data_IF_967624497143
#
_entry.id   IF_967624497143
#
_cell.length_a   1.000
_cell.length_b   1.000
_cell.length_c   1.000
_cell.angle_alpha   90.00
_cell.angle_beta   90.00
_cell.angle_gamma   90.00
#
_symmetry.space_group_name_H-M   'P 1'
#
loop_
_entity.id
_entity.type
_entity.pdbx_description
1 polymer ?
#
# COMPACT_ATOMS: atom_id res chain seq x y z
N UNK A 1 4.35 -13.80 4.49
CA UNK A 1 4.33 -12.54 3.69
C UNK A 1 4.94 -11.65 4.56
N UNK A 2 4.33 -10.97 5.97
CA UNK A 2 4.74 -9.82 7.00
C UNK A 2 6.65 -9.76 6.74
N UNK A 3 7.44 -11.10 7.02
CA UNK A 3 8.90 -10.64 6.57
C UNK A 3 9.20 -10.22 5.34
N UNK A 4 8.27 -10.17 4.10
CA UNK A 4 8.69 -8.98 3.10
C UNK A 4 8.76 -7.75 2.85
N UNK A 5 7.99 -7.71 3.96
CA UNK A 5 7.43 -6.01 4.21
C UNK A 5 8.44 -4.97 4.66
N UNK A 6 9.12 -5.97 5.72
CA UNK A 6 10.00 -5.00 6.05
C UNK A 6 9.18 -4.10 6.93
N UNK A 7 9.90 -3.00 8.54
CA UNK A 7 9.93 -2.45 8.97
C UNK A 7 9.46 -1.06 8.24
N UNK A 8 8.61 -1.24 7.25
CA UNK A 8 8.09 0.09 6.07
C UNK A 8 6.63 0.67 7.34
N UNK A 9 6.75 2.15 7.76
CA UNK A 9 5.67 2.43 7.77
C UNK A 9 4.45 2.49 6.63
N UNK A 10 3.54 2.29 6.42
CA UNK A 10 1.99 2.57 5.15
C UNK A 10 1.91 3.87 6.13
N UNK A 11 1.47 4.95 5.49
CA UNK A 11 0.65 6.01 5.75
C UNK A 11 -0.59 6.28 4.72
N UNK A 12 -1.45 6.46 4.77
CA UNK A 12 -2.37 7.20 3.78
C UNK A 12 -2.48 8.96 3.66
N UNK A 13 -1.92 9.02 2.51
CA UNK A 13 -2.06 10.84 2.15
C UNK A 13 -3.02 11.31 2.35
N UNK A 14 -4.27 10.80 2.71
CA UNK A 14 -5.39 11.51 3.00
C UNK A 14 -6.45 10.55 3.62
N UNK A 15 -7.13 11.42 5.21
CA UNK A 15 -7.69 10.24 5.79
C UNK A 15 -8.89 9.70 5.15
N UNK A 16 -9.49 10.28 4.07
CA UNK A 16 -10.54 9.74 3.23
C UNK A 16 -10.42 9.21 2.03
N UNK A 17 -9.22 9.21 1.20
CA UNK A 17 -8.52 8.49 0.36
C UNK A 17 -7.49 7.48 0.67
N UNK A 18 -7.96 6.12 0.90
CA UNK A 18 -7.41 5.07 1.84
C UNK A 18 -6.29 4.14 0.28
N UNK A 19 -6.78 4.91 -0.93
CA UNK A 19 -5.99 4.22 -2.14
C UNK A 19 -4.67 4.45 -2.62
N UNK A 20 -4.42 5.77 -1.72
CA UNK A 20 -3.00 6.67 -2.13
C UNK A 20 -2.39 6.07 -0.80
N UNK A 21 -1.43 5.37 -0.67
CA UNK A 21 -0.28 4.93 -0.07
C UNK A 21 1.18 6.01 0.24
N UNK A 22 1.47 6.64 1.46
CA UNK A 22 3.25 7.06 1.27
C UNK A 22 4.08 6.67 1.91
N UNK A 23 4.81 6.41 1.95
CA UNK A 23 6.28 5.50 2.71
C UNK A 23 7.32 6.92 2.99
N UNK A 24 8.09 6.52 3.63
CA UNK A 24 8.80 8.07 3.81
C UNK A 24 9.47 7.71 5.11
N UNK A 25 11.04 8.17 4.67
CA UNK A 25 12.40 7.70 5.85
C UNK A 25 12.57 6.53 5.41
N UNK A 26 12.69 6.11 4.16
CA UNK A 26 13.65 4.76 4.23
C UNK A 26 14.58 4.73 3.54
N UNK A 27 15.83 3.88 4.06
CA UNK A 27 17.17 4.08 4.07
C UNK A 27 17.46 3.15 3.01
N UNK A 28 17.85 4.18 1.54
CA UNK A 28 17.56 3.75 0.36
C UNK A 28 18.78 3.18 -0.43
N UNK A 29 20.11 2.48 0.96
CA UNK A 29 20.81 1.11 0.65
C UNK A 29 19.92 -0.10 0.91
N UNK A 30 19.52 -0.23 2.04
CA UNK A 30 18.61 -1.06 2.13
C UNK A 30 16.95 -1.70 1.67
N UNK A 31 16.91 -0.29 0.92
CA UNK A 31 15.20 -1.08 0.20
C UNK A 31 15.45 -0.65 -0.78
N UNK A 32 16.17 -1.45 -2.27
CA UNK A 32 16.36 -1.41 -3.40
C UNK A 32 15.03 -1.76 -3.73
N UNK A 33 14.51 -2.99 -3.52
CA UNK A 33 12.71 -2.91 -4.01
C UNK A 33 11.97 -2.87 -2.65
N UNK A 34 10.68 -2.49 -2.92
CA UNK A 34 10.00 -2.71 -1.80
C UNK A 34 7.90 -3.34 -2.38
N UNK A 35 8.14 -4.22 -1.79
CA UNK A 35 7.23 -4.97 -2.56
C UNK A 35 5.87 -4.60 -1.79
N UNK A 36 4.45 -3.72 -2.47
CA UNK A 36 3.16 -3.93 -2.20
C UNK A 36 2.34 -5.05 -1.91
N UNK A 37 1.73 -5.38 -0.76
CA UNK A 37 0.98 -6.68 -1.12
C UNK A 37 -0.61 -5.60 -1.01
N UNK A 38 -0.81 -5.51 -2.13
CA UNK A 38 -2.07 -4.46 -2.39
C UNK A 38 -3.62 -5.51 -2.26
N UNK A 39 -4.88 -5.35 -1.73
CA UNK A 39 -5.85 -6.32 -1.77
C UNK A 39 -7.07 -5.40 -3.20
N UNK A 40 -7.59 -6.56 -4.16
CA UNK A 40 -7.88 -5.67 -5.64
C UNK A 40 -9.81 -5.60 -4.49
N UNK A 41 -10.47 -4.63 -4.58
CA UNK A 41 -11.99 -4.43 -3.97
C UNK A 41 -12.83 -5.40 -4.84
N UNK A 42 -13.90 -6.06 -4.15
CA UNK A 42 -14.33 -6.77 -4.50
C UNK A 42 -15.59 -5.99 -5.08
N UNK A 43 -16.02 -6.67 -6.25
CA UNK A 43 -16.63 -5.91 -7.16
C UNK A 43 -18.43 -6.18 -6.83
N UNK A 44 -18.67 -7.67 -5.92
CA UNK A 44 -19.96 -7.59 -5.65
C UNK A 44 -20.47 -6.97 -4.50
N UNK A 45 -19.27 -6.34 -3.69
CA UNK A 45 -19.16 -5.48 -2.68
C UNK A 45 -19.06 -3.71 -3.20
N UNK A 46 -18.76 -3.25 -3.85
CA UNK A 46 -17.77 -2.16 -4.37
C UNK A 46 -18.34 -1.69 -5.89
N UNK A 47 -19.45 -0.66 -6.02
CA UNK A 47 -20.64 -0.59 -7.52
C UNK A 47 -19.67 0.76 -8.06
N UNK A 48 -18.47 1.27 -7.38
CA UNK A 48 -17.60 2.44 -8.48
C UNK A 48 -16.49 1.32 -8.85
N UNK A 49 -16.57 0.43 -9.05
CA UNK A 49 -15.07 -0.33 -9.86
C UNK A 49 -15.60 -1.11 -10.60
N UNK A 50 -15.42 -1.15 -12.02
CA UNK A 50 -15.49 -1.43 -13.09
C UNK A 50 -14.28 -2.05 -13.91
N UNK A 51 -14.73 -3.23 -14.38
CA UNK A 51 -13.86 -4.38 -15.37
C UNK A 51 -13.16 -3.35 -16.70
#
# INVERSE_FOLDING_TARGET
MKEKIGNLSFQNYRPTKKNILVIGLVPGNKYNEITFSILSPDLASNKDVIY
#
